data_IF_167708613847
#
_entry.id   IF_167708613847
#
_cell.length_a   1.000
_cell.length_b   1.000
_cell.length_c   1.000
_cell.angle_alpha   90.00
_cell.angle_beta   90.00
_cell.angle_gamma   90.00
#
_symmetry.space_group_name_H-M   'P 1'
#
loop_
_entity.id
_entity.type
_entity.pdbx_description
1 polymer ?
#
# COMPACT_ATOMS: atom_id res chain seq x y z
N UNK A 1 -32.69 -1.75 -4.58
CA UNK A 1 -30.99 -1.73 -4.23
C UNK A 1 -30.78 -0.86 -5.13
N UNK A 2 -30.08 -0.11 -4.41
CA UNK A 2 -29.40 1.48 -5.53
C UNK A 2 -27.64 1.10 -5.66
N UNK A 3 -27.18 0.80 -6.87
CA UNK A 3 -26.14 0.58 -6.95
C UNK A 3 -24.91 1.75 -6.97
N UNK A 4 -25.36 2.90 -5.85
CA UNK A 4 -24.78 4.07 -5.72
C UNK A 4 -23.89 3.81 -4.80
N UNK A 5 -23.56 2.83 -3.98
CA UNK A 5 -22.85 2.69 -2.45
C UNK A 5 -21.57 1.77 -3.43
N UNK A 6 -21.30 1.75 -4.45
CA UNK A 6 -19.58 2.15 -5.28
C UNK A 6 -19.61 3.30 -4.16
N UNK A 7 -19.14 3.16 -3.14
CA UNK A 7 -18.41 4.32 -1.99
C UNK A 7 -16.76 4.45 -2.48
N UNK A 8 -16.51 5.21 -3.39
CA UNK A 8 -15.47 5.24 -3.84
C UNK A 8 -14.41 5.88 -2.53
N UNK A 9 -13.50 4.88 -2.02
CA UNK A 9 -12.52 4.75 -1.41
C UNK A 9 -11.58 6.07 -1.71
N UNK A 10 -11.87 7.69 -0.90
CA UNK A 10 -11.81 8.83 -1.36
C UNK A 10 -10.13 8.17 -0.22
N UNK A 11 -9.51 7.61 -1.43
CA UNK A 11 -7.82 7.46 -1.05
C UNK A 11 -7.44 9.10 -0.04
N UNK A 12 -7.29 9.29 0.99
CA UNK A 12 -6.69 10.71 1.69
C UNK A 12 -5.47 10.71 1.78
N UNK A 13 -4.94 11.15 1.07
CA UNK A 13 -3.54 11.47 1.05
C UNK A 13 -3.13 12.52 2.39
N UNK A 14 -2.41 11.98 3.09
CA UNK A 14 -0.81 12.93 3.44
C UNK A 14 0.09 11.87 4.77
N UNK A 15 1.26 11.16 4.55
CA UNK A 15 2.29 11.17 3.15
C UNK A 15 2.52 9.61 3.24
N UNK A 16 1.15 8.64 3.21
CA UNK A 16 0.76 7.65 3.05
C UNK A 16 -0.31 7.26 2.17
N UNK A 17 -0.26 6.34 1.44
CA UNK A 17 -1.49 5.49 1.13
C UNK A 17 -1.95 4.54 1.94
N UNK A 18 -3.64 4.34 2.22
CA UNK A 18 -4.09 3.25 3.11
C UNK A 18 -5.02 2.05 2.46
N UNK A 19 -4.63 1.36 2.48
CA UNK A 19 -5.18 0.14 2.41
C UNK A 19 -5.93 -0.83 2.92
N UNK A 20 -7.50 -0.82 2.96
CA UNK A 20 -8.15 -1.94 3.91
C UNK A 20 -9.29 -3.12 3.13
N UNK A 21 -8.91 -4.32 3.46
CA UNK A 21 -9.30 -4.96 2.93
C UNK A 21 -11.10 -5.42 3.67
N UNK A 22 -12.01 -5.75 2.50
CA UNK A 22 -13.14 -6.37 3.41
C UNK A 22 -13.30 -7.71 3.14
N UNK A 23 -12.56 -8.56 2.78
CA UNK A 23 -12.45 -9.70 2.14
C UNK A 23 -10.96 -9.98 1.52
N UNK A 24 -11.09 -11.57 1.48
CA UNK A 24 -10.25 -12.35 1.42
C UNK A 24 -9.59 -12.00 -0.22
N UNK A 25 -8.23 -11.74 0.02
CA UNK A 25 -7.66 -11.03 -1.57
C UNK A 25 -5.96 -11.97 -1.67
N UNK A 26 -5.66 -12.28 -2.72
CA UNK A 26 -4.63 -12.37 -3.64
C UNK A 26 -3.89 -10.93 -3.95
N UNK A 27 -2.96 -10.26 -3.54
CA UNK A 27 -2.37 -8.99 -4.49
C UNK A 27 -0.82 -9.34 -4.76
N UNK A 28 -0.93 -9.62 -6.24
CA UNK A 28 0.96 -9.73 -6.91
C UNK A 28 1.21 -7.96 -6.88
N UNK A 29 0.75 -6.88 -6.70
CA UNK A 29 1.14 -5.35 -7.01
C UNK A 29 -0.02 -4.77 -6.69
N UNK A 30 0.61 -3.56 -6.01
CA UNK A 30 -0.55 -2.63 -5.75
C UNK A 30 -0.22 -1.33 -6.56
N UNK A 31 -1.44 -0.09 -6.70
CA UNK A 31 -0.71 0.82 -7.53
C UNK A 31 -0.53 2.19 -6.80
N UNK A 32 -0.13 3.08 -6.91
CA UNK A 32 0.31 4.20 -5.97
C UNK A 32 0.05 5.23 -6.97
N UNK A 33 -0.80 5.60 -7.75
CA UNK A 33 -1.44 6.64 -7.98
C UNK A 33 -0.61 8.04 -7.25
N UNK A 34 0.04 9.28 -8.10
CA UNK A 34 0.75 10.60 -7.56
C UNK A 34 1.91 10.46 -6.66
N UNK A 35 2.52 9.10 -6.60
CA UNK A 35 4.16 8.89 -6.43
C UNK A 35 4.98 9.14 -7.86
N UNK A 36 6.11 9.78 -7.86
CA UNK A 36 6.86 9.90 -8.52
C UNK A 36 7.29 7.98 -8.81
N UNK A 37 7.60 8.05 -10.87
CA UNK A 37 8.19 6.63 -11.27
C UNK A 37 9.03 6.07 -10.29
N UNK A 38 9.53 4.64 -9.98
CA UNK A 38 10.80 4.37 -9.44
C UNK A 38 11.34 5.21 -7.76
N UNK A 39 9.41 5.36 -7.29
CA UNK A 39 9.75 5.64 -5.83
C UNK A 39 10.25 4.15 -4.85
N UNK A 40 10.68 4.53 -4.01
CA UNK A 40 11.09 3.71 -2.90
C UNK A 40 9.95 3.74 -1.90
N UNK A 41 9.31 2.30 -1.56
CA UNK A 41 8.20 2.47 -0.75
C UNK A 41 8.33 1.13 0.32
N UNK A 42 7.85 1.10 1.35
CA UNK A 42 7.44 0.84 2.67
C UNK A 42 5.73 0.04 2.59
N UNK A 43 5.46 -1.13 2.48
CA UNK A 43 4.17 -1.75 2.91
C UNK A 43 4.60 -2.30 4.58
N UNK A 44 3.42 -1.22 5.40
CA UNK A 44 3.45 -1.85 6.84
C UNK A 44 2.21 -1.65 7.33
N UNK A 45 1.74 -2.28 8.49
CA UNK A 45 0.68 -2.57 9.39
C UNK A 45 0.28 -1.58 10.62
N UNK A 46 1.64 -0.31 10.57
CA UNK A 46 1.30 0.59 10.90
C UNK A 46 2.10 1.56 9.98
N UNK A 47 1.36 3.16 10.55
CA UNK A 47 1.80 4.36 9.63
C UNK A 47 3.54 4.84 10.10
N UNK A 48 3.59 3.79 11.07
CA UNK A 48 4.81 4.91 11.75
C UNK A 48 6.52 3.47 11.65
N UNK A 49 6.44 2.79 10.27
CA UNK A 49 7.09 1.99 10.37
C UNK A 49 8.72 2.12 11.07
N UNK A 50 8.74 3.29 11.19
CA UNK A 50 10.25 3.37 12.09
C UNK A 50 10.03 2.47 13.31
N UNK A 51 9.30 2.29 13.92
CA UNK A 51 9.27 2.69 15.28
C UNK A 51 9.07 0.91 15.88
N UNK A 52 8.69 0.17 14.49
CA UNK A 52 8.21 -1.35 14.70
C UNK A 52 8.75 -1.88 13.49
N UNK A 53 10.14 -2.59 13.13
CA UNK A 53 10.37 -2.85 11.65
C UNK A 53 9.82 -4.58 11.71
N UNK A 54 8.82 -5.22 12.60
CA UNK A 54 8.10 -6.40 12.76
C UNK A 54 7.05 -6.28 12.25
N UNK A 55 6.61 -4.39 11.79
CA UNK A 55 4.93 -4.51 11.40
C UNK A 55 5.08 -4.26 10.02
N UNK A 56 6.73 -4.20 9.37
CA UNK A 56 6.96 -3.94 7.64
C UNK A 56 6.89 -5.39 7.02
N UNK A 57 6.19 -5.28 5.87
CA UNK A 57 5.28 -6.58 5.27
C UNK A 57 6.37 -6.54 4.11
N UNK A 58 6.63 -5.52 3.30
CA UNK A 58 7.10 -5.63 1.98
C UNK A 58 8.18 -4.35 2.01
N UNK A 59 9.49 -4.52 1.21
CA UNK A 59 9.89 -2.80 0.59
C UNK A 59 10.26 -2.93 -0.35
N UNK A 60 10.09 -2.08 -1.26
CA UNK A 60 10.33 -2.04 -2.79
C UNK A 60 10.15 -0.87 -3.73
N UNK A 61 10.04 -0.93 -4.89
CA UNK A 61 10.26 0.40 -5.75
C UNK A 61 9.42 0.08 -6.68
N UNK A 62 8.84 0.88 -6.87
CA UNK A 62 7.59 1.37 -8.18
C UNK A 62 7.70 1.60 -9.59
N UNK A 63 7.91 0.48 -10.55
CA UNK A 63 7.76 0.92 -11.48
C UNK A 63 7.54 2.18 -12.20
N UNK A 64 7.41 2.23 -13.66
CA UNK A 64 7.36 3.93 -14.65
C UNK A 64 6.06 4.11 -14.71
N UNK A 65 5.19 2.91 -14.45
CA UNK A 65 3.91 2.83 -14.38
C UNK A 65 2.82 2.93 -12.66
N UNK A 66 3.95 3.55 -11.99
CA UNK A 66 3.64 3.52 -10.55
C UNK A 66 3.06 2.39 -9.77
N UNK A 67 3.83 1.56 -10.08
CA UNK A 67 2.85 0.06 -9.78
C UNK A 67 4.05 -0.69 -8.98
N UNK A 68 4.00 -0.57 -7.35
CA UNK A 68 4.65 -1.43 -6.69
C UNK A 68 4.71 -3.24 -6.55
N UNK A 69 5.39 -4.44 -7.83
CA UNK A 69 5.00 -5.73 -7.72
C UNK A 69 5.74 -5.95 -6.32
N UNK A 70 4.71 -7.01 -5.93
CA UNK A 70 5.70 -8.39 -4.67
C UNK A 70 6.37 -9.12 -5.06
N UNK A 71 7.79 -9.82 -4.96
CA UNK A 71 8.28 -11.11 -4.94
C UNK A 71 7.34 -12.00 -5.04
N UNK A 72 6.41 -12.06 -3.42
CA UNK A 72 5.39 -13.17 -3.20
C UNK A 72 4.45 -12.17 -3.12
N UNK A 73 3.21 -13.22 -3.89
CA UNK A 73 1.62 -12.45 -3.54
C UNK A 73 1.47 -12.09 -2.21
N UNK A 74 0.87 -11.14 -2.34
CA UNK A 74 0.77 -11.27 -0.76
C UNK A 74 -1.39 -11.67 -0.66
N UNK A 75 -1.45 -12.49 0.70
CA UNK A 75 -2.19 -12.84 0.81
C UNK A 75 -2.73 -11.90 1.97
N UNK A 76 -4.47 -11.14 1.89
CA UNK A 76 -4.59 -10.26 2.55
C UNK A 76 -5.94 -10.90 3.26
N UNK A 77 -6.33 -10.85 4.67
CA UNK A 77 -7.50 -11.20 4.92
C UNK A 77 -8.33 -9.89 5.22
N UNK A 78 -9.82 -10.31 5.20
CA UNK A 78 -11.05 -9.32 5.81
C UNK A 78 -10.46 -8.46 6.95
N UNK A 79 -10.34 -7.15 7.11
CA UNK A 79 -10.33 -6.18 8.20
C UNK A 79 -8.86 -6.17 8.70
N UNK A 80 -7.92 -6.83 7.05
CA UNK A 80 -6.01 -6.70 6.91
C UNK A 80 -6.59 -4.45 6.50
N UNK A 81 -5.60 -4.09 7.45
CA UNK A 81 -5.13 -2.61 6.88
C UNK A 81 -3.50 -2.77 6.88
N UNK A 82 -3.26 -1.74 5.37
CA UNK A 82 -2.01 -1.84 5.06
C UNK A 82 -1.59 -0.05 4.67
N UNK A 83 0.06 -0.01 4.98
CA UNK A 83 0.24 1.28 4.85
C UNK A 83 1.19 1.05 3.55
N UNK A 84 1.29 2.24 2.68
CA UNK A 84 2.24 2.53 1.59
C UNK A 84 3.00 3.33 2.00
N UNK A 85 4.13 3.97 2.50
CA UNK A 85 5.47 4.93 2.96
C UNK A 85 6.23 5.16 1.98
N UNK A 86 6.21 6.19 1.28
CA UNK A 86 7.73 6.45 0.71
C UNK A 86 8.87 6.69 1.52
N UNK A 87 9.79 5.39 1.34
CA UNK A 87 11.21 6.14 1.90
C UNK A 87 11.86 6.42 1.22
N UNK A 88 12.23 8.42 1.50
CA UNK A 88 13.59 8.62 1.34
C UNK A 88 14.83 7.77 1.40
N UNK A 89 15.52 7.97 0.16
CA UNK A 89 16.71 7.72 0.10
C UNK A 89 17.31 8.36 1.91
N UNK A 90 17.75 7.72 2.77
CA UNK A 90 19.19 8.24 3.71
C UNK A 90 19.94 8.83 2.68
N UNK A 91 20.06 10.55 2.82
CA UNK A 91 21.30 11.22 2.41
C UNK A 91 22.97 10.24 3.42
#
# INVERSE_FOLDING_TARGET
MNPKEIAQLKLYHEPFFKYAFSEQRKIEKIHLPELKPHTHIIICKNPSPQKNQDDIIHTGKTNADQWLPFNRPLIVMPGDVFYAIEQKPND
#
